data_IF_000470072461
#
_entry.id   IF_000470072461
#
_cell.length_a   1.000
_cell.length_b   1.000
_cell.length_c   1.000
_cell.angle_alpha   90.00
_cell.angle_beta   90.00
_cell.angle_gamma   90.00
#
_symmetry.space_group_name_H-M   'P 1'
#
loop_
_entity.id
_entity.type
_entity.pdbx_description
1 polymer ?
#
# COMPACT_ATOMS: atom_id res chain seq x y z
N UNK A 1 20.17 10.56 -8.13
CA UNK A 1 19.79 9.34 -7.94
C UNK A 1 18.36 8.77 -7.60
N UNK A 2 18.69 7.84 -8.26
CA UNK A 2 17.37 6.56 -7.98
C UNK A 2 16.82 6.66 -6.46
N UNK A 3 17.79 5.86 -5.85
CA UNK A 3 17.62 5.29 -3.92
C UNK A 3 16.67 6.93 -3.08
N UNK A 4 17.64 8.50 -4.05
CA UNK A 4 16.65 9.15 -3.05
C UNK A 4 15.77 9.75 -3.45
N UNK A 5 15.34 9.54 -4.84
CA UNK A 5 13.78 9.65 -5.19
C UNK A 5 12.90 9.18 -4.72
N UNK A 6 13.02 7.67 -4.95
CA UNK A 6 11.87 6.61 -3.89
C UNK A 6 12.43 6.89 -2.71
N UNK A 7 12.74 7.15 -1.75
CA UNK A 7 12.98 7.50 -0.25
C UNK A 7 11.98 8.77 -0.31
N UNK A 8 11.75 9.48 -0.96
CA UNK A 8 11.55 11.13 -1.13
C UNK A 8 9.32 10.30 -1.49
N UNK A 9 9.79 9.77 -2.34
CA UNK A 9 8.39 9.59 -2.92
C UNK A 9 7.53 8.65 -1.41
N UNK A 10 8.36 7.21 -0.91
CA UNK A 10 8.00 7.20 0.12
C UNK A 10 7.67 8.03 1.78
N UNK A 11 8.70 8.87 1.79
CA UNK A 11 8.25 9.96 2.83
C UNK A 11 6.95 10.81 2.41
N UNK A 12 7.04 11.30 1.35
CA UNK A 12 5.41 11.71 0.99
C UNK A 12 4.88 10.91 0.98
N UNK A 13 4.46 9.81 0.81
CA UNK A 13 3.36 8.85 0.24
C UNK A 13 3.03 8.27 2.29
N UNK A 14 3.82 8.49 3.14
CA UNK A 14 3.56 8.22 4.84
C UNK A 14 2.99 9.58 5.01
N UNK A 15 3.26 10.92 4.74
CA UNK A 15 2.84 12.16 5.51
C UNK A 15 1.49 12.77 5.04
N UNK A 16 0.85 11.85 3.52
CA UNK A 16 -0.27 12.60 2.94
C UNK A 16 -0.99 13.16 3.62
N UNK A 17 -1.73 12.30 4.53
CA UNK A 17 -2.33 12.02 6.01
C UNK A 17 -2.76 13.36 6.56
N UNK A 18 -1.57 13.82 6.56
CA UNK A 18 -1.42 15.30 8.02
C UNK A 18 -1.69 16.59 6.72
N UNK A 19 -1.69 16.29 5.55
CA UNK A 19 -1.73 17.48 4.55
C UNK A 19 -3.26 17.94 4.75
N UNK A 20 -3.98 19.16 4.43
CA UNK A 20 -5.17 19.57 3.75
C UNK A 20 -5.44 18.54 2.81
N UNK A 21 -7.03 18.61 2.66
CA UNK A 21 -7.64 17.65 1.99
C UNK A 21 -7.56 18.24 0.78
N UNK A 22 -7.09 19.34 -0.21
CA UNK A 22 -6.41 19.78 -1.51
C UNK A 22 -5.51 19.17 -2.04
N UNK A 23 -4.05 19.43 -1.02
CA UNK A 23 -3.03 19.13 -0.94
C UNK A 23 -2.87 17.46 -0.79
N UNK A 24 -3.64 17.35 0.04
CA UNK A 24 -3.58 15.55 -0.62
C UNK A 24 -3.90 15.04 -2.10
N UNK A 25 -5.17 15.31 -2.52
CA UNK A 25 -5.27 15.51 -4.13
C UNK A 25 -4.61 15.73 -4.77
N UNK A 26 -3.55 16.69 -4.64
CA UNK A 26 -2.58 17.38 -5.95
C UNK A 26 -1.31 16.50 -5.07
N UNK A 27 -0.91 15.95 -3.98
CA UNK A 27 -0.23 15.06 -3.74
C UNK A 27 -0.11 13.68 -4.17
N UNK A 28 -0.90 13.26 -4.01
CA UNK A 28 -1.67 11.91 -5.17
C UNK A 28 -1.42 11.85 -6.59
N UNK A 29 -1.90 12.79 -7.31
CA UNK A 29 -1.64 12.96 -8.34
C UNK A 29 0.30 13.12 -8.84
N UNK A 30 0.89 13.82 -7.54
CA UNK A 30 2.00 13.70 -7.94
C UNK A 30 3.07 12.46 -7.73
N UNK A 31 2.71 11.75 -6.71
CA UNK A 31 2.85 10.46 -6.28
C UNK A 31 2.72 9.04 -7.39
N UNK A 32 1.83 9.31 -8.19
CA UNK A 32 1.48 8.47 -9.30
C UNK A 32 2.54 8.64 -10.34
N UNK A 33 2.89 9.78 -10.56
CA UNK A 33 3.89 10.06 -12.03
C UNK A 33 4.91 9.73 -11.30
N UNK A 34 5.71 9.92 -10.26
CA UNK A 34 6.75 9.93 -10.09
C UNK A 34 7.49 8.49 -9.71
N UNK A 35 6.53 7.79 -8.81
CA UNK A 35 6.19 6.43 -8.77
C UNK A 35 6.34 5.65 -10.12
N UNK A 36 5.42 5.94 -11.09
CA UNK A 36 5.49 5.53 -12.58
C UNK A 36 6.88 5.46 -13.40
N UNK A 37 7.61 6.81 -13.28
CA UNK A 37 8.81 7.46 -13.63
C UNK A 37 9.41 6.47 -13.13
N UNK A 38 9.50 6.00 -11.43
CA UNK A 38 10.71 5.45 -10.78
C UNK A 38 10.73 3.51 -11.54
N UNK A 39 9.30 2.97 -11.64
CA UNK A 39 8.90 1.94 -12.16
C UNK A 39 9.57 2.02 -13.71
N UNK A 40 9.36 3.14 -14.44
CA UNK A 40 10.46 2.44 -15.46
C UNK A 40 11.74 3.09 -15.75
N UNK A 41 12.57 3.18 -14.87
CA UNK A 41 13.61 3.02 -14.42
C UNK A 41 14.07 1.66 -13.88
N UNK A 42 13.67 1.25 -12.75
CA UNK A 42 13.96 0.00 -12.59
C UNK A 42 12.54 -0.97 -12.48
N UNK A 43 11.98 -1.72 -13.04
CA UNK A 43 10.66 -2.49 -13.02
C UNK A 43 11.01 -3.75 -12.10
N UNK A 44 11.70 -4.11 -11.45
CA UNK A 44 12.24 -5.29 -10.80
C UNK A 44 12.12 -4.72 -9.01
N UNK A 45 12.19 -3.55 -9.06
CA UNK A 45 12.02 -3.12 -7.45
C UNK A 45 10.96 -3.33 -7.35
N UNK A 46 10.61 -4.08 -5.97
CA UNK A 46 9.44 -4.18 -5.38
C UNK A 46 8.84 -3.54 -4.50
N UNK A 47 9.57 -1.79 -3.84
CA UNK A 47 9.54 -1.09 -3.57
C UNK A 47 8.07 -0.15 -4.46
N UNK A 48 8.78 -0.06 -5.53
CA UNK A 48 7.94 0.62 -6.41
C UNK A 48 6.31 0.37 -6.65
N UNK A 49 6.48 -1.21 -6.69
CA UNK A 49 4.99 -2.27 -6.98
C UNK A 49 4.41 -1.55 -4.87
N UNK A 50 5.10 -1.67 -4.21
CA UNK A 50 4.43 -1.68 -2.62
C UNK A 50 4.05 -0.38 -2.66
N UNK A 51 4.31 0.89 -3.03
CA UNK A 51 4.36 2.14 -3.05
C UNK A 51 2.99 2.40 -4.30
N UNK A 52 2.74 1.64 -5.18
CA UNK A 52 1.70 1.97 -6.39
C UNK A 52 0.53 1.06 -5.23
N UNK A 53 0.99 -0.03 -4.86
CA UNK A 53 -0.34 -0.35 -4.00
C UNK A 53 -1.13 0.58 -2.95
N UNK A 54 -0.48 0.70 -2.29
CA UNK A 54 -0.74 1.47 -0.79
C UNK A 54 -1.34 2.59 -1.41
N UNK A 55 -0.81 3.24 -2.53
CA UNK A 55 -1.85 4.25 -3.52
C UNK A 55 -3.18 4.00 -3.75
N UNK A 56 -3.07 3.25 -4.60
CA UNK A 56 -4.10 2.23 -4.80
C UNK A 56 -5.24 1.69 -4.62
N UNK A 57 -4.82 1.22 -3.20
CA UNK A 57 -5.57 0.77 -1.94
C UNK A 57 -6.43 1.68 -1.08
N UNK A 58 -5.24 2.92 -0.89
CA UNK A 58 -5.89 3.97 -0.25
C UNK A 58 -6.93 4.82 -0.94
N UNK A 59 -6.73 5.38 -1.92
CA UNK A 59 -7.66 6.15 -2.60
C UNK A 59 -8.50 5.44 -3.74
N UNK A 60 -8.52 4.14 -4.24
CA UNK A 60 -9.47 3.06 -4.05
C UNK A 60 -10.60 2.88 -2.88
N UNK A 61 -10.21 2.77 -2.11
CA UNK A 61 -10.90 2.34 -0.79
C UNK A 61 -12.15 3.58 -0.18
N UNK A 62 -12.02 5.25 -0.91
CA UNK A 62 -12.56 6.36 -0.70
C UNK A 62 -14.08 6.09 -1.48
N UNK A 63 -14.96 5.98 -0.28
CA UNK A 63 -16.49 6.22 -0.87
C UNK A 63 -16.65 7.21 -1.95
N UNK A 64 -17.43 6.74 -2.82
CA UNK A 64 -17.86 7.78 -4.02
C UNK A 64 -18.26 8.81 -3.64
N UNK A 65 -19.40 9.34 -3.29
CA UNK A 65 -19.60 10.82 -2.21
C UNK A 65 -18.01 11.69 -1.95
N UNK A 66 -17.32 10.70 -1.34
CA UNK A 66 -16.26 11.49 -0.93
C UNK A 66 -15.50 12.02 -2.35
N UNK A 67 -15.15 10.95 -3.30
CA UNK A 67 -14.42 11.08 -4.14
C UNK A 67 -15.11 11.96 -4.86
N UNK A 68 -16.51 12.23 -5.54
CA UNK A 68 -17.51 13.56 -5.82
C UNK A 68 -16.66 14.63 -5.28
N UNK A 69 -17.02 14.79 -3.84
CA UNK A 69 -16.66 16.49 -3.64
C UNK A 69 -15.52 16.52 -3.53
N UNK A 70 -14.58 15.63 -3.83
CA UNK A 70 -13.22 16.10 -4.20
C UNK A 70 -12.89 16.69 -5.52
N UNK A 71 -13.60 15.99 -6.38
CA UNK A 71 -13.95 16.24 -7.64
C UNK A 71 -14.39 18.00 -8.00
N UNK A 72 -15.01 18.18 -7.59
CA UNK A 72 -15.95 19.12 -7.62
C UNK A 72 -14.83 20.54 -6.62
N UNK A 73 -14.32 19.95 -5.60
CA UNK A 73 -13.64 21.10 -5.09
C UNK A 73 -11.99 21.67 -5.36
N UNK A 74 -11.49 19.96 -5.60
CA UNK A 74 -9.94 20.18 -5.70
C UNK A 74 -9.68 19.27 -7.32
N UNK A 75 -10.36 19.14 -8.03
CA UNK A 75 -10.22 18.67 -9.75
C UNK A 75 -10.27 17.32 -9.49
N UNK A 76 -10.62 16.41 -8.40
CA UNK A 76 -10.93 14.85 -8.15
C UNK A 76 -9.17 14.30 -8.18
N UNK A 77 -9.31 12.79 -7.48
CA UNK A 77 -8.44 11.98 -7.24
C UNK A 77 -8.11 11.19 -8.93
N UNK A 78 -7.37 10.88 -9.27
CA UNK A 78 -6.98 9.85 -10.19
C UNK A 78 -7.99 8.58 -10.67
N UNK A 79 -8.92 8.23 -10.95
CA UNK A 79 -9.98 7.23 -11.58
C UNK A 79 -9.32 6.02 -11.43
N UNK A 80 -8.21 6.00 -12.05
CA UNK A 80 -7.26 4.65 -12.31
C UNK A 80 -7.08 4.20 -11.17
N UNK A 81 -6.98 4.02 -10.02
CA UNK A 81 -6.52 4.07 -8.66
C UNK A 81 -7.69 3.29 -8.21
N UNK A 82 -7.68 2.20 -7.89
CA UNK A 82 -8.57 1.13 -7.22
C UNK A 82 -7.55 0.30 -6.11
N UNK A 83 -9.07 -0.52 -5.88
CA UNK A 83 -8.32 -1.85 -4.87
C UNK A 83 -7.89 -2.64 -5.65
N UNK A 84 -8.37 -2.83 -6.35
CA UNK A 84 -8.35 -4.32 -7.29
C UNK A 84 -6.61 -4.11 -7.56
N UNK A 85 -6.21 -2.98 -8.56
CA UNK A 85 -4.77 -2.67 -8.64
C UNK A 85 -4.05 -2.77 -7.29
N UNK A 86 -4.46 -2.12 -6.39
CA UNK A 86 -3.70 -1.92 -5.40
C UNK A 86 -3.30 -3.50 -4.69
N UNK A 87 -4.63 -4.73 -4.84
CA UNK A 87 -4.05 -5.85 -4.44
C UNK A 87 -3.44 -6.60 -5.17
N UNK A 88 -3.40 -5.93 -6.77
CA UNK A 88 -2.56 -6.73 -7.71
C UNK A 88 -1.10 -6.48 -7.99
N UNK A 89 -0.72 -4.88 -7.37
CA UNK A 89 0.40 -4.42 -7.21
C UNK A 89 1.06 -5.01 -6.02
N UNK A 90 0.27 -5.26 -5.14
CA UNK A 90 1.32 -6.23 -3.24
C UNK A 90 1.33 -7.22 -4.39
N UNK A 91 0.58 -8.34 -4.89
CA UNK A 91 0.81 -9.55 -5.26
C UNK A 91 2.20 -9.56 -5.92
N UNK A 92 2.49 -8.24 -6.73
CA UNK A 92 3.69 -8.22 -7.90
C UNK A 92 4.89 -7.83 -7.02
N UNK A 93 4.75 -7.02 -5.75
CA UNK A 93 6.45 -6.73 -4.95
C UNK A 93 6.59 -8.00 -4.19
N UNK A 94 5.21 -8.94 -3.68
CA UNK A 94 5.40 -10.41 -3.10
C UNK A 94 6.31 -10.95 -4.36
N UNK A 95 5.91 -10.97 -5.01
CA UNK A 95 6.77 -11.99 -6.34
C UNK A 95 7.80 -11.74 -6.39
N UNK A 96 8.41 -10.42 -6.60
CA UNK A 96 9.85 -9.80 -6.36
C UNK A 96 10.89 -10.15 -5.21
N UNK A 97 10.03 -9.85 -3.70
CA UNK A 97 10.38 -10.07 -2.71
C UNK A 97 9.34 -10.94 -1.85
N UNK A 98 9.88 -12.40 -1.99
CA UNK A 98 9.00 -13.62 -1.36
C UNK A 98 9.17 -13.50 0.48
N UNK A 99 10.19 -13.22 0.79
CA UNK A 99 10.50 -13.19 1.90
C UNK A 99 10.59 -12.14 2.82
N UNK A 100 9.81 -10.70 2.50
CA UNK A 100 9.28 -9.64 3.50
C UNK A 100 8.04 -9.51 3.91
N UNK A 101 7.76 -9.79 5.34
CA UNK A 101 6.85 -10.36 6.09
C UNK A 101 6.00 -8.94 5.65
N UNK A 102 5.90 -7.41 5.63
CA UNK A 102 5.62 -6.46 5.81
C UNK A 102 4.64 -6.31 4.34
N UNK A 103 5.09 -6.99 3.39
CA UNK A 103 3.69 -7.24 2.37
C UNK A 103 2.84 -8.57 2.62
N UNK A 104 3.29 -9.09 3.06
CA UNK A 104 1.85 -10.36 3.15
C UNK A 104 0.91 -9.74 4.33
N UNK A 105 1.82 -8.96 5.36
CA UNK A 105 0.93 -8.09 6.41
C UNK A 105 -0.08 -7.24 5.82
N UNK A 106 0.42 -6.65 4.78
CA UNK A 106 -0.69 -5.52 4.59
C UNK A 106 -1.48 -5.67 3.70
N UNK A 107 -1.07 -6.91 2.51
CA UNK A 107 -1.99 -7.67 1.57
C UNK A 107 -3.19 -8.34 2.40
N UNK A 108 -2.77 -8.83 3.66
CA UNK A 108 -4.06 -9.24 4.81
C UNK A 108 -5.00 -8.37 5.22
N UNK A 109 -4.23 -6.73 5.37
CA UNK A 109 -5.34 -6.29 5.30
C UNK A 109 -6.02 -4.96 4.30
N UNK A 110 -5.56 -5.86 3.63
CA UNK A 110 -6.49 -5.28 2.48
C UNK A 110 -8.17 -6.42 2.47
N UNK A 111 -7.44 -7.83 2.15
CA UNK A 111 -8.10 -8.40 2.18
C UNK A 111 -9.41 -8.38 3.11
N UNK A 112 -9.06 -8.46 4.70
CA UNK A 112 -9.72 -8.00 5.59
C UNK A 112 -10.44 -6.70 5.52
N UNK A 113 -10.09 -5.75 4.91
CA UNK A 113 -10.95 -4.28 4.68
C UNK A 113 -11.81 -5.04 3.50
N UNK A 114 -11.54 -5.79 2.91
CA UNK A 114 -12.42 -5.98 1.51
C UNK A 114 -13.78 -7.18 2.35
N UNK A 115 -13.64 -7.74 3.08
CA UNK A 115 -14.73 -8.93 3.25
C UNK A 115 -13.79 -10.26 3.07
N UNK A 116 -13.15 -10.33 3.20
CA UNK A 116 -12.03 -11.75 2.35
C UNK A 116 -11.58 -12.49 4.02
N UNK A 117 -11.72 -12.62 4.94
CA UNK A 117 -11.28 -12.69 6.05
C UNK A 117 -10.46 -13.75 6.24
N UNK A 118 -11.23 -15.19 5.03
CA UNK A 118 -10.02 -16.11 5.17
C UNK A 118 -8.85 -16.41 4.68
N UNK A 119 -8.80 -15.23 3.39
CA UNK A 119 -7.65 -15.10 2.81
C UNK A 119 -6.80 -13.81 3.48
N UNK A 120 -7.46 -13.16 4.22
CA UNK A 120 -6.62 -12.35 5.21
C UNK A 120 -5.36 -13.29 6.44
N UNK A 121 -6.29 -14.43 7.13
CA UNK A 121 -5.98 -14.94 7.89
C UNK A 121 -4.61 -16.26 7.18
N UNK A 122 -5.00 -16.89 6.28
CA UNK A 122 -3.52 -16.88 5.63
C UNK A 122 -2.45 -16.37 5.35
N UNK A 123 -2.66 -15.01 5.14
CA UNK A 123 -1.30 -13.96 5.26
C UNK A 123 -0.73 -13.38 5.96
N UNK A 124 -1.96 -13.14 6.98
CA UNK A 124 -1.09 -13.30 8.59
C UNK A 124 -0.32 -14.21 9.14
N UNK A 125 -0.40 -15.44 8.48
CA UNK A 125 -0.06 -16.52 8.81
C UNK A 125 1.56 -16.83 8.81
N UNK A 126 1.07 -16.48 6.93
CA UNK A 126 2.62 -15.61 6.32
C UNK A 126 3.49 -15.04 7.03
N UNK A 127 3.04 -13.54 7.32
CA UNK A 127 3.59 -12.68 7.99
C UNK A 127 4.12 -13.10 8.87
N UNK A 128 3.76 -13.80 9.94
CA UNK A 128 4.23 -15.04 11.01
C UNK A 128 4.82 -15.31 11.05
N UNK A 129 5.30 -16.42 10.43
CA UNK A 129 6.17 -17.29 9.91
C UNK A 129 7.28 -16.76 9.10
N UNK A 130 7.66 -15.90 8.00
CA UNK A 130 8.83 -15.58 8.14
C UNK A 130 9.65 -14.88 8.91
N UNK A 131 10.96 -15.28 8.84
CA UNK A 131 12.25 -14.76 10.17
C UNK A 131 12.15 -13.05 9.68
N UNK A 132 12.22 -12.65 10.47
CA UNK A 132 12.35 -10.99 10.67
C UNK A 132 13.98 -10.29 10.04
N UNK A 133 14.15 -9.71 9.36
CA UNK A 133 15.74 -9.76 8.99
C UNK A 133 15.57 -7.83 9.31
N UNK A 134 14.97 -7.25 9.84
CA UNK A 134 14.97 -6.15 10.14
C UNK A 134 13.94 -5.45 11.27
N UNK A 135 13.97 -4.41 12.05
CA UNK A 135 13.24 -3.87 13.05
C UNK A 135 11.88 -3.36 12.69
N UNK A 136 11.66 -3.53 11.37
CA UNK A 136 10.31 -2.83 10.76
C UNK A 136 9.52 -4.28 11.26
N UNK A 137 10.18 -5.37 9.84
CA UNK A 137 9.51 -6.96 9.97
C UNK A 137 9.17 -7.22 11.11
N UNK A 138 10.02 -7.48 12.16
CA UNK A 138 9.84 -7.21 13.61
C UNK A 138 8.57 -7.07 13.85
N UNK A 139 8.25 -5.74 14.12
CA UNK A 139 7.12 -5.28 14.14
C UNK A 139 6.05 -5.53 13.68
N UNK A 140 5.97 -5.72 12.30
CA UNK A 140 4.88 -6.12 11.23
C UNK A 140 4.43 -8.02 11.79
N UNK A 141 5.31 -8.97 12.07
CA UNK A 141 5.45 -9.81 12.24
C UNK A 141 4.40 -10.46 13.78
N UNK A 142 4.69 -9.02 14.88
CA UNK A 142 3.99 -9.00 15.97
C UNK A 142 2.57 -8.30 15.62
N UNK A 143 2.30 -7.65 14.39
CA UNK A 143 1.12 -6.95 13.98
C UNK A 143 0.29 -7.90 13.74
N UNK A 144 1.04 -9.55 12.80
CA UNK A 144 0.42 -10.47 11.96
C UNK A 144 -0.25 -11.59 13.64
N UNK A 145 0.55 -12.03 14.26
CA UNK A 145 -0.13 -12.51 15.66
C UNK A 145 -0.85 -12.23 16.52
N UNK A 146 -1.00 -10.87 16.10
CA UNK A 146 -2.19 -10.12 17.09
C UNK A 146 -3.55 -9.68 16.23
N UNK A 147 -3.44 -9.68 14.88
CA UNK A 147 -4.57 -10.06 14.09
C UNK A 147 -5.31 -11.56 13.95
N UNK A 148 -4.32 -12.35 13.91
CA UNK A 148 -4.40 -13.98 13.86
C UNK A 148 -5.22 -14.45 15.35
N UNK A 149 -4.71 -13.54 16.33
CA UNK A 149 -5.73 -13.71 17.43
C UNK A 149 -7.18 -13.23 17.74
N UNK A 150 -7.14 -11.82 17.10
CA UNK A 150 -8.72 -11.24 16.68
C UNK A 150 -9.81 -12.41 15.58
N UNK A 151 -9.05 -12.53 14.95
CA UNK A 151 -9.54 -14.14 14.18
C UNK A 151 -9.90 -15.62 14.78
N UNK A 152 -9.49 -15.74 16.01
CA UNK A 152 -9.73 -16.77 16.58
C UNK A 152 -8.75 -17.92 16.67
N UNK A 153 -7.60 -17.72 16.01
CA UNK A 153 -6.24 -18.58 16.03
C UNK A 153 -5.37 -18.57 17.11
#
# INVERSE_FOLDING_TARGET
>A
DYTVQLLCVIAEAKTIGFLPQGDQVQTVKKLVNKIENLLAIDPDDPQNYYVLSWLNFKVGSIPQVKKFCASILYGGLPEQLTVQKGIDYMKKAISLRPDYSVYYFDLGVYYKKTGHPEEARKLFEQASTITPNTPEEFVYRKRAEKELKKLGV
#
